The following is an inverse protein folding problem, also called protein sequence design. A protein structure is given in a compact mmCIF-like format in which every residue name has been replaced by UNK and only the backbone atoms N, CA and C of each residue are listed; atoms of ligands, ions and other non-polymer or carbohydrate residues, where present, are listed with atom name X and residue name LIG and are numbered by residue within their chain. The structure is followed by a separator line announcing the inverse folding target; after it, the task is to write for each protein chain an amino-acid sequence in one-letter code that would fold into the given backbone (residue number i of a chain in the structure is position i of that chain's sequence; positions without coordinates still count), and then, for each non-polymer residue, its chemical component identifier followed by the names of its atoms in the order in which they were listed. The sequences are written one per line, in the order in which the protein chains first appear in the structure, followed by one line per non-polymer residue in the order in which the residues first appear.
data_IF_623885140017
#
_entry.id   IF_623885140017
#
_cell.length_a   1.000
_cell.length_b   1.000
_cell.length_c   1.000
_cell.angle_alpha   90.00
_cell.angle_beta   90.00
_cell.angle_gamma   90.00
#
_symmetry.space_group_name_H-M   'P 1'
#
loop_
_entity.id
_entity.type
_entity.pdbx_description
1 polymer ?
#
# COMPACT_ATOMS: atom_id res chain seq x y z
N UNK A 1 -17.08 -18.82 11.06
CA UNK A 1 -16.35 -18.73 9.69
C UNK A 1 -14.63 -18.14 9.90
N UNK A 2 -14.12 -18.59 11.01
CA UNK A 2 -13.23 -17.71 11.29
C UNK A 2 -11.81 -18.56 10.67
N UNK A 3 -11.88 -19.44 10.12
CA UNK A 3 -10.69 -20.58 9.23
C UNK A 3 -9.68 -19.87 8.15
N UNK A 4 -10.62 -19.01 7.01
CA UNK A 4 -10.42 -18.78 5.94
C UNK A 4 -10.48 -16.88 6.22
N UNK A 5 -10.72 -15.73 7.71
CA UNK A 5 -11.16 -14.58 7.40
C UNK A 5 -9.63 -14.15 6.88
N UNK A 6 -8.09 -14.81 7.80
CA UNK A 6 -7.07 -13.98 7.69
C UNK A 6 -6.01 -14.41 6.16
N UNK A 7 -6.72 -15.55 5.08
CA UNK A 7 -6.17 -15.48 4.29
C UNK A 7 -7.31 -14.66 3.37
N UNK A 8 -8.57 -14.47 3.43
CA UNK A 8 -9.57 -13.32 2.71
C UNK A 8 -8.60 -11.88 3.22
N UNK A 9 -7.80 -11.76 3.83
CA UNK A 9 -7.68 -10.50 4.17
C UNK A 9 -6.39 -10.36 3.85
N UNK A 10 -5.80 -11.26 3.67
CA UNK A 10 -4.28 -11.11 2.78
C UNK A 10 -4.21 -10.96 1.15
N UNK A 11 -5.37 -11.61 0.85
CA UNK A 11 -5.70 -11.37 -0.67
C UNK A 11 -6.14 -10.29 -0.49
N UNK A 12 -6.99 -9.40 0.37
CA UNK A 12 -7.42 -8.95 -0.32
C UNK A 12 -6.23 -7.46 0.08
N UNK A 13 -5.85 -7.55 0.92
CA UNK A 13 -4.81 -6.30 1.11
C UNK A 13 -3.57 -6.11 -0.12
N UNK A 14 -3.35 -7.62 -0.61
CA UNK A 14 -2.14 -7.53 -1.25
C UNK A 14 -3.24 -7.31 -2.91
N UNK A 15 -3.74 -7.44 -3.10
CA UNK A 15 -5.12 -6.65 -4.37
C UNK A 15 -5.04 -5.34 -4.74
N UNK A 16 -5.22 -4.61 -3.14
CA UNK A 16 -5.52 -3.52 -2.78
C UNK A 16 -3.92 -2.44 -3.02
N UNK A 17 -2.71 -3.42 -2.42
CA UNK A 17 -1.30 -2.39 -2.18
C UNK A 17 -1.00 -2.56 -3.60
N UNK A 18 -1.45 -3.63 -4.21
CA UNK A 18 -0.30 -3.75 -5.89
C UNK A 18 -1.05 -2.56 -6.84
N UNK A 19 -1.81 -2.57 -6.81
CA UNK A 19 -2.97 -1.62 -7.61
C UNK A 19 -2.64 0.47 -6.86
N UNK A 20 -2.81 0.00 -5.63
CA UNK A 20 -2.96 1.76 -5.16
C UNK A 20 -1.67 2.86 -4.78
N UNK A 21 -0.90 1.76 -4.01
CA UNK A 21 0.16 1.65 -3.73
C UNK A 21 0.92 2.32 -4.83
N UNK A 22 1.36 2.24 -5.58
CA UNK A 22 2.45 2.42 -6.93
C UNK A 22 1.37 4.19 -7.51
N UNK A 23 0.82 3.34 -7.45
CA UNK A 23 -0.57 4.82 -8.43
C UNK A 23 -0.61 5.87 -8.09
N UNK A 24 -1.03 5.96 -6.42
CA UNK A 24 -1.18 6.93 -5.23
C UNK A 24 0.42 7.82 -5.64
N UNK A 25 1.41 7.18 -4.83
CA UNK A 25 2.28 7.72 -4.93
C UNK A 25 1.96 8.36 -6.37
N UNK A 26 2.76 7.79 -7.54
CA UNK A 26 2.65 8.40 -8.73
C UNK A 26 2.11 9.90 -9.15
N UNK A 27 0.62 9.68 -8.83
CA UNK A 27 -0.13 10.97 -9.11
C UNK A 27 0.29 11.89 -7.93
N UNK A 28 0.54 11.64 -6.53
CA UNK A 28 0.95 12.55 -5.51
C UNK A 28 2.67 12.89 -6.11
N UNK A 29 3.36 12.19 -5.71
CA UNK A 29 4.73 13.05 -6.49
C UNK A 29 4.95 13.30 -7.93
N UNK A 30 4.41 13.33 -9.09
CA UNK A 30 4.40 13.52 -10.38
C UNK A 30 3.50 14.52 -11.40
N UNK A 31 1.97 14.18 -10.39
CA UNK A 31 0.77 14.68 -10.97
C UNK A 31 0.83 16.13 -10.02
N UNK A 32 1.39 16.67 -8.94
CA UNK A 32 1.37 17.42 -8.00
C UNK A 32 2.77 18.72 -8.71
N UNK A 33 2.11 19.82 -8.56
CA UNK A 33 3.06 20.64 -9.03
C UNK A 33 3.61 20.91 -7.33
N UNK A 34 2.78 21.38 -6.18
CA UNK A 34 3.33 21.60 -5.13
C UNK A 34 3.42 20.36 -3.65
N UNK A 35 4.53 19.42 -3.59
CA UNK A 35 4.93 18.35 -3.02
C UNK A 35 4.82 18.51 -1.61
N UNK A 36 3.87 18.15 -1.07
CA UNK A 36 3.56 18.15 0.69
C UNK A 36 4.92 16.75 1.49
N UNK A 37 4.29 15.48 1.11
CA UNK A 37 5.60 14.78 1.70
C UNK A 37 5.74 13.60 0.75
N UNK A 38 7.08 12.96 1.13
CA UNK A 38 7.48 11.58 -0.14
C UNK A 38 6.60 10.96 0.68
N UNK A 39 5.91 9.98 -0.83
CA UNK A 39 4.99 9.02 -0.97
C UNK A 39 5.23 8.29 0.01
N UNK A 40 6.86 7.28 0.01
CA UNK A 40 7.77 6.20 0.69
C UNK A 40 6.93 6.69 2.44
N UNK A 41 7.00 7.60 2.94
CA UNK A 41 6.91 8.33 4.65
C UNK A 41 5.12 8.24 4.80
N UNK A 42 4.82 8.80 3.33
CA UNK A 42 3.18 8.50 3.79
C UNK A 42 2.52 7.27 4.08
N UNK A 43 3.08 6.37 2.83
CA UNK A 43 2.53 5.10 2.85
C UNK A 43 3.18 4.44 4.24
N UNK A 44 4.22 4.45 4.81
CA UNK A 44 4.74 3.84 5.77
C UNK A 44 3.66 3.91 7.31
N UNK A 45 3.93 5.32 6.99
CA UNK A 45 2.73 5.92 8.35
C UNK A 45 1.19 5.56 8.00
N UNK A 46 0.04 5.48 7.16
CA UNK A 46 -0.92 5.41 6.47
C UNK A 46 -1.46 3.45 6.69
N UNK A 47 -0.52 2.85 6.00
CA UNK A 47 -0.51 1.79 6.00
C UNK A 47 0.24 0.66 6.51
N UNK A 48 1.54 1.04 6.95
CA UNK A 48 2.28 0.12 8.31
C UNK A 48 2.29 0.50 9.81
N UNK A 49 1.72 1.80 9.85
CA UNK A 49 1.75 2.14 11.26
C UNK A 49 0.48 2.24 11.84
N UNK A 50 -0.56 2.81 11.01
CA UNK A 50 -1.79 3.03 11.31
C UNK A 50 -3.05 2.03 11.08
N UNK A 51 -2.62 1.76 9.65
CA UNK A 51 -3.65 0.45 9.56
C UNK A 51 -3.02 -1.02 10.38
N UNK A 52 -1.61 -1.28 9.64
CA UNK A 52 -1.53 -2.31 9.64
C UNK A 52 -0.81 -2.80 11.39
N UNK A 53 -0.43 -1.98 12.17
CA UNK A 53 -0.68 -1.34 13.32
C UNK A 53 -1.84 -1.12 14.18
N UNK A 54 -2.37 -0.10 14.61
CA UNK A 54 -3.44 0.68 15.42
C UNK A 54 -4.86 -0.15 14.98
N UNK A 55 -5.03 0.05 13.42
CA UNK A 55 -6.49 -0.70 13.13
C UNK A 55 -6.63 -1.76 13.22
N UNK A 56 -5.96 -2.79 12.65
CA UNK A 56 -5.96 -4.10 12.37
C UNK A 56 -5.47 -4.87 14.45
N UNK A 57 -4.50 -4.34 15.27
CA UNK A 57 -4.60 -4.46 16.69
C UNK A 57 -5.89 -4.50 17.51
N UNK A 58 -6.89 -3.60 16.89
CA UNK A 58 -7.59 -3.39 17.45
C UNK A 58 -8.86 -4.65 17.30
N UNK A 59 -8.27 -5.45 16.25
CA UNK A 59 -8.85 -6.81 15.72
C UNK A 59 -8.67 -7.84 16.16
N UNK A 60 -7.61 -7.67 16.79
CA UNK A 60 -6.89 -9.31 17.55
C UNK A 60 -7.30 -10.06 18.47
N UNK A 61 -8.15 -8.99 19.15
CA UNK A 61 -9.02 -9.98 19.52
C UNK A 61 -10.08 -10.92 19.36
N UNK A 62 -10.53 -10.82 17.96
CA UNK A 62 -10.77 -11.93 17.01
C UNK A 62 -9.73 -12.78 16.19
N UNK A 63 -8.95 -12.62 16.90
CA UNK A 63 -8.11 -13.53 16.00
C UNK A 63 -7.41 -12.76 14.65
N UNK A 64 -7.83 -11.84 14.60
CA UNK A 64 -7.42 -11.17 12.78
C UNK A 64 -5.69 -10.87 13.21
N UNK A 65 -4.71 -10.43 12.10
CA UNK A 65 -3.12 -10.81 12.43
C UNK A 65 -3.41 -9.72 11.17
N UNK A 66 -1.94 -9.16 11.52
CA UNK A 66 -1.70 -8.07 10.64
C UNK A 66 -0.85 -9.19 9.34
N UNK A 67 -1.32 -8.69 7.75
CA UNK A 67 -1.21 -9.46 6.95
C UNK A 67 0.61 -9.50 6.58
N UNK A 68 0.56 -11.27 6.70
CA UNK A 68 1.59 -11.49 6.40
C UNK A 68 2.83 -11.17 5.52
N UNK A 69 2.34 -10.66 4.21
CA UNK A 69 2.70 -9.73 3.40
C UNK A 69 2.79 -8.33 3.41
N UNK A 70 2.54 -8.17 4.55
CA UNK A 70 2.44 -6.43 4.76
C UNK A 70 4.49 -5.99 4.32
N UNK A 71 5.62 -6.67 5.15
CA UNK A 71 6.57 -6.11 4.96
C UNK A 71 7.27 -6.17 3.52
N UNK A 72 6.60 -7.02 2.90
CA UNK A 72 6.72 -7.22 1.03
C UNK A 72 6.32 -5.84 0.41
N UNK A 73 4.80 -5.50 0.61
CA UNK A 73 4.36 -4.69 0.64
C UNK A 73 5.03 -2.71 0.99
N UNK A 74 5.69 -3.15 2.17
CA UNK A 74 6.38 -2.09 2.46
C UNK A 74 7.70 -2.13 1.89
N UNK A 75 8.30 -2.96 1.69
CA UNK A 75 9.24 -3.07 0.28
C UNK A 75 9.36 -2.41 -1.05
N UNK A 76 8.11 -2.65 -1.31
CA UNK A 76 7.35 -2.35 -2.67
C UNK A 76 7.11 -0.69 -2.77
N UNK A 77 6.84 -0.56 -1.84
CA UNK A 77 6.12 0.78 -1.46
C UNK A 77 7.08 1.99 -1.93
N UNK A 78 8.64 1.94 -1.77
CA UNK A 78 9.58 2.45 -1.93
C UNK A 78 10.20 3.05 -3.17
N UNK A 79 9.76 2.22 -4.41
CA UNK A 79 10.15 2.39 -5.43
C UNK A 79 9.09 1.78 -6.61
N UNK A 80 7.75 1.45 -6.18
CA UNK A 80 6.80 0.45 -6.85
C UNK A 80 6.24 2.09 -7.91
N UNK A 81 6.42 3.08 -7.34
CA UNK A 81 5.41 4.34 -7.77
C UNK A 81 6.46 4.99 -8.95
N UNK A 82 8.12 5.46 -8.48
CA UNK A 82 8.84 5.67 -9.87
C UNK A 82 8.69 4.92 -10.97
N UNK A 83 8.35 3.33 -10.71
CA UNK A 83 8.73 2.60 -12.03
C UNK A 83 7.31 2.69 -12.55
N UNK A 84 6.01 2.54 -12.07
CA UNK A 84 4.70 3.27 -12.60
C UNK A 84 4.37 4.30 -13.06
N UNK A 85 5.38 5.37 -12.79
CA UNK A 85 5.37 6.13 -13.47
C UNK A 85 6.23 6.88 -14.76
N UNK A 86 7.63 5.61 -14.53
CA UNK A 86 8.36 5.66 -15.77
C UNK A 86 7.17 4.73 -17.06
N UNK A 87 6.56 3.90 -16.68
CA UNK A 87 5.97 3.23 -17.54
C UNK A 87 4.31 4.40 -18.35
N UNK A 88 4.32 4.95 -17.67
CA UNK A 88 2.75 5.33 -17.47
C UNK A 88 3.39 7.02 -18.88
N UNK A 89 4.56 7.51 -18.21
CA UNK A 89 4.83 8.08 -18.95
C UNK A 89 5.42 7.73 -20.83
N UNK A 90 5.69 6.63 -20.75
CA UNK A 90 6.66 5.80 -22.03
C UNK A 90 5.48 5.77 -22.26
N UNK A 91 4.69 5.48 -22.43
CA UNK A 91 3.15 4.95 -22.76
C UNK A 91 1.76 5.88 -22.97
N UNK A 92 2.59 7.26 -22.50
CA UNK A 92 1.42 8.33 -22.55
C UNK A 92 0.16 8.60 -23.73
N UNK A 93 0.74 7.69 -24.85
CA UNK A 93 -0.21 8.04 -25.91
C UNK A 93 -1.56 7.16 -25.74
N UNK A 94 -1.61 6.19 -25.29
CA UNK A 94 -2.28 5.24 -25.46
C UNK A 94 -3.57 5.74 -24.59
#
# INVERSE_FOLDING_TARGET
NMQYLQTDLENAFWLQHRFATPIVGAGFEYGAVNKLEPWAKVWDRWVYEDWGGIWLGRLEKFGVKSPANLADAKRQAYWGHHYTYAVAYAVWPL
#
